data_IF_959921515408
#
_entry.id   IF_959921515408
#
_cell.length_a   1.000
_cell.length_b   1.000
_cell.length_c   1.000
_cell.angle_alpha   90.00
_cell.angle_beta   90.00
_cell.angle_gamma   90.00
#
_symmetry.space_group_name_H-M   'P 1'
#
loop_
_entity.id
_entity.type
_entity.pdbx_description
1 polymer ?
#
# COMPACT_ATOMS: atom_id res chain seq x y z
N UNK A 1 -5.26 4.31 29.11
CA UNK A 1 -4.62 4.66 27.19
C UNK A 1 -4.82 3.36 26.59
N UNK A 2 -5.92 3.08 25.20
CA UNK A 2 -6.30 1.84 25.10
C UNK A 2 -4.99 1.72 23.94
N UNK A 3 -3.96 0.52 23.79
CA UNK A 3 -3.01 0.41 22.72
C UNK A 3 -3.50 -0.85 22.32
N UNK A 4 -3.91 -0.30 20.67
CA UNK A 4 -3.78 -1.20 19.16
C UNK A 4 -2.38 -0.95 18.76
N UNK A 5 -2.25 -1.89 18.06
CA UNK A 5 -1.05 -1.88 17.18
C UNK A 5 -1.53 -2.56 15.60
N UNK A 6 -1.24 -1.70 14.51
CA UNK A 6 -1.98 -2.00 12.70
C UNK A 6 -3.44 -1.42 13.05
N UNK A 7 -3.92 -2.13 12.00
CA UNK A 7 -5.51 -1.51 11.66
C UNK A 7 -5.40 -0.31 10.99
N UNK A 8 -6.64 0.24 10.53
CA UNK A 8 -6.63 1.49 10.19
C UNK A 8 -6.00 2.72 10.54
N UNK A 9 -5.61 3.95 10.00
CA UNK A 9 -4.78 5.30 10.54
C UNK A 9 -5.84 5.83 11.43
N UNK A 10 -5.33 6.30 12.83
CA UNK A 10 -6.09 7.76 13.20
C UNK A 10 -5.75 9.08 12.80
N UNK A 11 -6.25 9.85 12.95
CA UNK A 11 -6.45 10.96 12.79
C UNK A 11 -5.23 11.83 13.14
N UNK A 12 -4.31 12.01 12.70
CA UNK A 12 -3.15 12.48 13.26
C UNK A 12 -2.53 14.26 12.41
N UNK A 13 -2.41 15.42 13.18
CA UNK A 13 -1.90 15.97 13.16
C UNK A 13 -0.50 16.98 13.53
N UNK A 14 0.22 17.46 12.24
CA UNK A 14 1.76 17.88 12.98
C UNK A 14 1.71 19.11 12.06
N UNK A 15 2.22 20.01 13.62
CA UNK A 15 2.24 21.25 13.45
C UNK A 15 3.86 21.26 12.83
N UNK A 16 4.63 20.32 12.02
CA UNK A 16 5.93 20.67 12.19
C UNK A 16 6.04 20.22 10.36
N UNK A 17 4.74 20.16 9.70
CA UNK A 17 4.93 19.72 8.44
C UNK A 17 4.96 20.68 6.97
N UNK A 18 5.82 20.71 6.53
CA UNK A 18 5.74 21.02 5.20
C UNK A 18 6.06 19.80 4.49
N UNK A 19 5.47 18.90 4.20
CA UNK A 19 6.17 17.90 3.27
C UNK A 19 6.50 17.99 1.99
N UNK A 20 7.79 17.80 2.09
CA UNK A 20 8.51 17.95 0.16
C UNK A 20 8.26 17.54 -0.64
N UNK A 21 7.72 15.83 -0.27
CA UNK A 21 7.41 15.22 -1.01
C UNK A 21 6.22 15.58 -2.35
N UNK A 22 5.18 16.58 -2.49
CA UNK A 22 4.95 17.11 -3.38
C UNK A 22 5.75 18.41 -4.11
N UNK A 23 6.48 19.27 -3.28
CA UNK A 23 7.45 19.87 -3.63
C UNK A 23 8.43 19.61 -5.25
N UNK A 24 9.05 18.27 -4.84
CA UNK A 24 9.54 17.69 -5.80
C UNK A 24 9.17 17.32 -6.87
N UNK A 25 7.97 17.04 -7.10
CA UNK A 25 7.15 16.18 -7.65
C UNK A 25 6.53 17.25 -8.87
N UNK A 26 6.80 17.86 -9.86
CA UNK A 26 5.75 18.44 -10.35
C UNK A 26 5.08 18.13 -11.81
N UNK A 27 5.83 16.54 -12.03
CA UNK A 27 4.31 15.76 -13.26
C UNK A 27 3.75 14.69 -12.02
N UNK A 28 3.55 15.06 -10.72
CA UNK A 28 2.31 14.28 -9.85
C UNK A 28 0.99 14.67 -10.10
N UNK A 29 0.36 13.77 -10.01
CA UNK A 29 -1.36 13.83 -10.30
C UNK A 29 -1.73 13.55 -9.38
N UNK A 30 -3.08 13.75 -8.82
CA UNK A 30 -3.05 13.17 -7.68
C UNK A 30 -4.85 12.89 -7.92
N UNK A 31 -5.24 11.19 -7.49
CA UNK A 31 -6.29 10.98 -7.54
C UNK A 31 -6.95 10.60 -6.45
N UNK A 32 -8.43 10.44 -6.22
CA UNK A 32 -9.15 10.17 -5.24
C UNK A 32 -8.27 8.00 -4.56
N UNK A 33 -7.89 7.66 -5.38
CA UNK A 33 -7.29 6.26 -4.97
C UNK A 33 -6.03 6.02 -6.30
N UNK A 34 -5.26 4.92 -6.02
CA UNK A 34 -4.32 4.75 -6.75
C UNK A 34 -4.76 3.63 -7.56
N UNK A 35 -6.29 3.32 -7.71
CA UNK A 35 -6.88 2.44 -9.00
C UNK A 35 -7.20 3.42 -9.86
N UNK A 36 -8.16 4.67 -9.62
CA UNK A 36 -8.24 5.33 -10.50
C UNK A 36 -7.04 6.00 -11.01
N UNK A 37 -5.61 6.44 -10.02
CA UNK A 37 -4.72 6.62 -10.50
C UNK A 37 -3.70 6.00 -12.40
N UNK A 38 -3.78 3.99 -11.73
CA UNK A 38 -3.63 3.17 -13.12
C UNK A 38 -4.80 3.44 -14.09
N UNK A 39 -5.65 3.21 -13.53
CA UNK A 39 -6.57 3.37 -15.07
C UNK A 39 -6.89 4.87 -15.57
N UNK A 40 -6.48 6.01 -15.22
CA UNK A 40 -6.36 7.05 -16.11
C UNK A 40 -5.01 6.98 -16.76
N UNK A 41 -3.93 6.47 -16.20
CA UNK A 41 -2.79 6.38 -16.89
C UNK A 41 -2.70 4.84 -17.85
N UNK A 42 -3.58 4.25 -18.06
CA UNK A 42 -3.41 3.22 -19.17
C UNK A 42 -4.51 3.38 -20.43
N UNK A 43 -5.57 4.47 -19.36
CA UNK A 43 -6.62 5.16 -20.31
C UNK A 43 -5.73 6.03 -21.11
N UNK A 44 -4.99 7.24 -20.75
CA UNK A 44 -3.93 8.10 -21.36
C UNK A 44 -3.07 7.60 -22.69
N UNK A 45 -2.57 6.35 -21.99
CA UNK A 45 -1.70 5.06 -22.68
C UNK A 45 -2.22 4.67 -23.65
N UNK A 46 -3.62 3.90 -24.20
CA UNK A 46 -4.38 3.44 -24.86
C UNK A 46 -4.37 4.73 -26.05
N UNK A 47 -5.01 5.99 -25.50
CA UNK A 47 -5.26 7.05 -26.23
C UNK A 47 -4.03 7.68 -27.04
N UNK A 48 -3.53 7.72 -26.49
CA UNK A 48 -2.13 8.98 -26.77
C UNK A 48 -0.97 7.85 -27.57
N UNK A 49 -0.92 6.45 -27.15
CA UNK A 49 0.09 6.23 -27.29
C UNK A 49 -0.31 4.50 -28.41
N UNK A 50 -1.79 4.11 -28.05
CA UNK A 50 -1.81 3.38 -28.57
C UNK A 50 -1.73 1.54 -27.88
N UNK A 51 -2.05 1.84 -26.87
CA UNK A 51 -0.81 0.85 -26.03
C UNK A 51 -2.38 -0.50 -25.55
N UNK A 52 -1.49 -1.61 -26.49
CA UNK A 52 -2.73 -2.43 -26.67
C UNK A 52 -2.69 -4.34 -25.22
N UNK A 53 -1.57 -3.95 -24.78
CA UNK A 53 -1.55 -4.98 -23.74
C UNK A 53 -1.06 -5.01 -22.44
N UNK A 54 -1.54 -5.16 -21.60
CA UNK A 54 -0.88 -4.68 -20.17
C UNK A 54 -0.72 -6.09 -19.23
N UNK A 55 0.68 -6.07 -18.84
CA UNK A 55 0.94 -7.30 -18.03
C UNK A 55 0.99 -6.44 -16.64
N UNK A 56 0.26 -7.53 -15.76
CA UNK A 56 0.01 -7.14 -13.99
C UNK A 56 1.01 -8.52 -13.42
N UNK A 57 1.69 -8.78 -12.36
CA UNK A 57 2.03 -9.55 -11.53
C UNK A 57 1.22 -10.72 -11.38
N UNK A 58 1.23 -12.08 -11.06
CA UNK A 58 0.25 -13.10 -11.02
C UNK A 58 -0.10 -12.91 -9.01
N UNK A 59 1.03 -12.50 -8.54
CA UNK A 59 1.00 -11.95 -6.95
C UNK A 59 0.59 -10.57 -6.91
N UNK A 60 -0.76 -10.03 -6.66
CA UNK A 60 -1.21 -8.76 -7.02
C UNK A 60 -2.41 -8.25 -5.89
N UNK A 61 -2.85 -7.15 -6.04
CA UNK A 61 -4.29 -6.95 -5.60
C UNK A 61 -4.83 -6.93 -6.75
N UNK A 62 -5.75 -7.88 -6.57
CA UNK A 62 -6.53 -8.19 -7.92
C UNK A 62 -7.98 -7.18 -8.05
N UNK A 63 -8.05 -6.61 -7.28
CA UNK A 63 -8.99 -4.86 -7.11
C UNK A 63 -8.36 -4.66 -7.94
N UNK A 64 -7.51 -4.11 -8.12
CA UNK A 64 -7.08 -2.84 -8.63
C UNK A 64 -7.12 -3.63 -10.21
N UNK A 65 -6.90 -4.76 -10.55
CA UNK A 65 -6.49 -4.91 -12.19
C UNK A 65 -8.38 -5.70 -12.49
N UNK A 66 -9.26 -6.06 -11.78
CA UNK A 66 -10.64 -5.60 -12.21
C UNK A 66 -10.75 -4.35 -12.26
N UNK A 67 -10.81 -3.15 -12.13
CA UNK A 67 -11.21 -1.97 -11.81
C UNK A 67 -10.26 -1.56 -13.19
N UNK A 68 -9.48 -1.80 -13.97
CA UNK A 68 -8.86 -1.75 -14.75
C UNK A 68 -9.67 -2.57 -16.35
N UNK A 69 -10.35 -3.48 -15.93
CA UNK A 69 -10.98 -4.40 -17.09
C UNK A 69 -11.99 -3.85 -18.02
N UNK A 70 -12.68 -2.22 -17.65
CA UNK A 70 -13.92 -1.64 -18.83
C UNK A 70 -12.52 -1.04 -19.46
N UNK A 71 -11.26 -1.17 -19.60
CA UNK A 71 -10.52 -0.29 -20.91
C UNK A 71 -10.34 -1.67 -22.13
N UNK A 72 -10.65 -0.86 -22.83
CA UNK A 72 -10.06 -1.35 -24.17
C UNK A 72 -8.67 -1.53 -24.13
N UNK A 73 -8.10 -2.87 -23.66
CA UNK A 73 -6.78 -3.25 -23.44
C UNK A 73 -6.49 -4.65 -23.12
N UNK A 74 -6.00 -5.58 -23.75
CA UNK A 74 -5.89 -7.13 -23.25
C UNK A 74 -5.02 -7.16 -21.73
N UNK A 75 -5.35 -8.05 -20.94
CA UNK A 75 -4.67 -8.21 -19.72
C UNK A 75 -4.33 -9.23 -19.62
N UNK A 76 -3.18 -9.17 -19.25
CA UNK A 76 -2.27 -10.55 -18.74
C UNK A 76 -1.79 -10.24 -17.37
N UNK A 77 -1.47 -11.43 -17.06
CA UNK A 77 -0.58 -11.99 -15.41
C UNK A 77 0.85 -12.59 -15.78
N UNK A 78 1.79 -11.87 -15.05
CA UNK A 78 3.20 -12.88 -15.73
C UNK A 78 3.36 -13.67 -14.26
N UNK A 79 4.15 -14.23 -14.37
CA UNK A 79 4.25 -15.52 -13.11
C UNK A 79 5.13 -14.30 -11.78
N UNK A 80 5.22 -14.17 -10.67
CA UNK A 80 5.61 -13.28 -9.68
C UNK A 80 5.44 -13.92 -8.44
N UNK A 81 7.06 -13.97 -7.95
CA UNK A 81 6.96 -14.38 -6.54
C UNK A 81 8.14 -13.47 -6.03
N UNK A 82 7.24 -12.73 -4.91
CA UNK A 82 8.00 -11.58 -4.54
C UNK A 82 8.89 -12.60 -3.21
N UNK A 83 8.65 -13.17 -2.89
CA UNK A 83 9.73 -14.37 -1.84
C UNK A 83 10.88 -14.63 -2.74
N UNK A 84 10.85 -14.58 -3.94
CA UNK A 84 12.30 -15.52 -5.16
C UNK A 84 12.81 -14.24 -5.60
N UNK A 85 13.80 -14.79 -6.05
CA UNK A 85 14.46 -13.94 -6.86
C UNK A 85 14.08 -14.43 -8.53
N UNK A 86 13.07 -13.39 -9.47
CA UNK A 86 12.38 -13.86 -10.35
C UNK A 86 13.04 -12.76 -11.63
N UNK A 87 13.43 -13.94 -13.28
CA UNK A 87 13.18 -13.09 -13.83
C UNK A 87 11.68 -12.78 -14.92
N UNK A 88 11.59 -11.68 -15.14
CA UNK A 88 10.40 -11.24 -15.75
C UNK A 88 10.48 -11.82 -17.24
N UNK A 89 9.38 -12.79 -17.24
CA UNK A 89 9.09 -13.64 -18.86
C UNK A 89 8.04 -12.38 -18.91
N UNK A 90 8.03 -11.57 -20.35
CA UNK A 90 7.56 -10.85 -21.00
C UNK A 90 7.52 -10.79 -22.34
N UNK A 91 6.24 -10.44 -23.18
CA UNK A 91 6.51 -9.58 -24.42
C UNK A 91 6.60 -8.54 -24.76
N UNK A 92 8.28 -8.28 -24.58
CA UNK A 92 9.16 -7.39 -24.73
C UNK A 92 8.52 -6.55 -26.34
N UNK A 93 7.72 -6.09 -26.32
CA UNK A 93 7.02 -5.30 -27.78
C UNK A 93 6.74 -4.00 -27.26
N UNK A 94 6.81 -3.16 -29.12
CA UNK A 94 5.89 -2.25 -28.66
C UNK A 94 4.63 -2.03 -28.74
N UNK A 95 3.83 -1.00 -27.94
CA UNK A 95 2.15 -1.15 -27.48
C UNK A 95 2.38 -2.09 -26.58
N UNK A 96 3.36 -2.26 -25.75
CA UNK A 96 2.86 -3.72 -24.68
C UNK A 96 3.18 -2.43 -23.17
N UNK A 97 2.77 -3.08 -21.88
CA UNK A 97 2.95 -2.43 -20.34
C UNK A 97 3.27 -3.35 -20.26
N UNK A 98 3.92 -3.11 -18.93
CA UNK A 98 4.28 -4.06 -17.80
C UNK A 98 4.28 -3.60 -16.81
N UNK A 99 3.43 -3.88 -15.36
CA UNK A 99 2.55 -3.16 -14.54
C UNK A 99 4.12 -4.12 -13.58
N UNK A 100 4.75 -3.32 -12.44
CA UNK A 100 6.13 -3.86 -11.40
C UNK A 100 5.60 -3.33 -10.19
N UNK A 101 6.03 -4.29 -9.15
CA UNK A 101 5.98 -3.28 -8.04
C UNK A 101 6.86 -3.75 -7.47
N UNK A 102 7.10 -2.18 -6.28
CA UNK A 102 7.96 -2.31 -5.02
C UNK A 102 7.42 -3.18 -4.06
N UNK A 103 7.66 -4.83 -4.14
CA UNK A 103 6.92 -5.71 -2.68
C UNK A 103 7.31 -5.31 -1.99
N UNK A 104 6.17 -5.08 -0.81
CA UNK A 104 6.79 -4.52 0.40
C UNK A 104 7.74 -3.18 0.57
N UNK A 105 8.12 -2.84 -0.11
CA UNK A 105 8.65 -1.80 -0.22
C UNK A 105 10.23 -2.74 0.19
N UNK A 106 10.31 -3.73 -0.50
CA UNK A 106 11.53 -4.58 0.13
C UNK A 106 12.05 -4.90 -1.36
N UNK A 107 11.19 -5.06 -2.25
CA UNK A 107 12.05 -5.88 -3.42
C UNK A 107 11.26 -5.42 -4.92
N UNK A 108 12.09 -5.24 -5.58
CA UNK A 108 11.77 -4.08 -6.98
C UNK A 108 12.10 -5.39 -8.24
N UNK A 109 11.15 -5.27 -8.85
CA UNK A 109 11.17 -6.38 -9.83
C UNK A 109 12.37 -5.65 -10.83
N UNK A 110 13.50 -7.01 -11.39
CA UNK A 110 14.30 -6.64 -12.06
C UNK A 110 13.76 -6.27 -13.79
N UNK A 111 13.87 -5.46 -14.49
CA UNK A 111 13.25 -4.84 -15.28
C UNK A 111 14.45 -4.54 -16.48
N UNK A 112 16.05 -4.61 -16.50
CA UNK A 112 16.65 -4.15 -16.88
C UNK A 112 16.64 -5.20 -18.58
N UNK A 113 16.01 -5.80 -18.30
CA UNK A 113 15.97 -7.42 -19.74
C UNK A 113 15.04 -6.40 -21.11
N UNK A 114 14.25 -5.55 -20.41
CA UNK A 114 12.96 -4.90 -21.53
C UNK A 114 13.64 -3.87 -21.78
N UNK A 115 13.12 -4.05 -23.23
CA UNK A 115 13.57 -2.43 -24.01
C UNK A 115 12.46 -2.02 -24.43
N UNK A 116 11.23 -2.39 -25.06
CA UNK A 116 10.33 -1.81 -26.01
C UNK A 116 8.66 -1.60 -24.96
N UNK A 117 8.83 -2.90 -24.42
CA UNK A 117 7.78 -2.65 -23.23
C UNK A 117 7.78 -1.55 -22.39
N UNK A 118 6.93 -0.63 -21.82
CA UNK A 118 6.38 0.60 -21.11
C UNK A 118 6.25 0.15 -19.72
N UNK A 119 7.43 0.27 -19.02
CA UNK A 119 7.12 0.06 -17.41
C UNK A 119 6.43 0.94 -16.33
N UNK A 120 5.46 0.26 -15.95
CA UNK A 120 4.63 1.19 -14.83
C UNK A 120 5.21 0.70 -13.46
N UNK A 121 5.74 1.39 -12.76
CA UNK A 121 5.98 0.71 -11.31
C UNK A 121 5.01 1.44 -10.32
N UNK A 122 4.39 0.70 -9.31
CA UNK A 122 3.62 0.46 -8.13
C UNK A 122 4.49 0.92 -6.69
N UNK A 123 4.22 2.39 -6.69
CA UNK A 123 5.71 2.44 -5.27
C UNK A 123 4.55 2.59 -4.45
N UNK A 124 2.96 1.84 -3.87
CA UNK A 124 2.21 1.88 -3.30
C UNK A 124 2.89 1.75 -1.47
N UNK A 125 3.83 0.90 -1.77
CA UNK A 125 4.69 0.33 -0.13
C UNK A 125 5.78 1.15 -0.22
N UNK A 126 6.57 1.88 -1.36
CA UNK A 126 7.78 2.90 -1.05
C UNK A 126 7.61 4.27 -1.75
N UNK A 127 6.59 5.26 -0.99
CA UNK A 127 6.80 6.37 -1.75
C UNK A 127 7.50 7.67 -1.79
N UNK A 128 8.72 6.82 -1.53
CA UNK A 128 9.88 8.00 -1.89
C UNK A 128 10.82 7.28 -2.71
N UNK A 129 10.48 5.92 -3.33
CA UNK A 129 11.04 5.51 -4.33
C UNK A 129 10.81 6.29 -5.87
N UNK A 130 9.80 7.19 -5.98
CA UNK A 130 9.30 7.55 -6.93
C UNK A 130 10.65 7.86 -7.73
N UNK A 131 11.47 8.14 -9.00
CA UNK A 131 12.04 8.31 -10.01
C UNK A 131 13.14 7.85 -9.94
N UNK A 132 13.49 6.42 -8.68
CA UNK A 132 14.49 6.11 -8.37
C UNK A 132 14.64 4.45 -9.28
N UNK A 133 13.61 4.05 -10.00
CA UNK A 133 13.78 3.04 -11.36
C UNK A 133 13.88 3.79 -12.50
N UNK A 134 14.39 2.83 -13.60
CA UNK A 134 13.72 2.74 -14.56
C UNK A 134 12.99 2.90 -15.42
N UNK A 135 11.76 2.88 -14.34
CA UNK A 135 10.57 3.01 -14.98
C UNK A 135 10.09 4.33 -15.94
N UNK A 136 9.30 4.07 -16.70
CA UNK A 136 8.76 5.39 -17.73
C UNK A 136 7.70 5.83 -16.65
N UNK A 137 6.56 5.20 -16.00
CA UNK A 137 5.77 6.02 -14.72
C UNK A 137 5.21 5.41 -13.76
N UNK A 138 5.07 6.04 -13.02
CA UNK A 138 4.97 5.64 -11.58
C UNK A 138 3.72 6.06 -11.13
N UNK A 139 3.18 4.79 -10.05
CA UNK A 139 1.99 5.06 -9.33
C UNK A 139 1.45 4.65 -8.43
N UNK A 140 0.72 5.07 -7.33
CA UNK A 140 0.12 4.65 -5.83
C UNK A 140 -0.92 5.14 -5.23
N UNK A 141 -0.98 4.02 -4.15
CA UNK A 141 -1.97 4.83 -3.15
C UNK A 141 -0.84 5.45 -2.02
N UNK A 142 -1.68 6.37 -1.72
CA UNK A 142 -1.48 7.14 -0.37
C UNK A 142 -1.72 6.71 1.15
N UNK A 143 -2.49 6.42 0.98
CA UNK A 143 -3.70 5.64 2.28
C UNK A 143 -2.89 4.73 2.62
N UNK A 144 -2.20 3.94 1.96
CA UNK A 144 -1.88 2.48 2.50
C UNK A 144 -0.17 2.61 3.62
N UNK A 145 0.20 3.76 3.10
CA UNK A 145 1.25 4.53 4.32
C UNK A 145 1.33 5.69 5.34
N UNK A 146 0.08 6.72 4.93
CA UNK A 146 -0.38 7.84 5.04
C UNK A 146 -1.80 7.88 5.71
N UNK A 147 -1.83 8.51 7.40
CA UNK A 147 -3.17 9.21 7.57
C UNK A 147 -4.08 9.86 7.22
N UNK A 148 -4.24 9.25 5.88
CA UNK A 148 -4.55 10.28 4.81
C UNK A 148 -6.04 9.20 4.55
N UNK A 149 -7.52 10.21 4.14
CA UNK A 149 -8.63 9.21 4.66
C UNK A 149 -8.78 8.65 2.70
N UNK A 150 -8.54 9.44 1.61
CA UNK A 150 -8.41 9.09 0.04
C UNK A 150 -7.10 9.60 -0.61
N UNK A 151 -6.39 9.00 -1.08
CA UNK A 151 -5.41 9.62 -2.41
C UNK A 151 -4.77 8.33 -3.01
N UNK A 152 -4.67 8.93 -4.16
CA UNK A 152 -3.57 8.21 -5.08
C UNK A 152 -2.82 8.96 -6.16
N UNK A 153 -1.84 8.91 -6.31
CA UNK A 153 -0.98 9.65 -7.26
C UNK A 153 -0.73 8.74 -8.84
N UNK A 154 -0.43 9.89 -9.50
CA UNK A 154 0.42 8.94 -10.75
C UNK A 154 1.35 9.97 -11.08
N UNK A 155 2.57 9.62 -11.86
CA UNK A 155 3.73 10.67 -12.00
C UNK A 155 3.90 10.31 -13.55
N UNK A 156 3.72 11.16 -14.28
CA UNK A 156 3.59 11.09 -15.89
C UNK A 156 4.83 11.98 -16.18
N UNK A 157 4.85 11.83 -17.49
CA UNK A 157 5.97 12.11 -18.44
C UNK A 157 5.79 13.56 -18.51
N UNK A 158 6.85 14.73 -18.89
CA UNK A 158 6.81 16.18 -18.84
C UNK A 158 5.81 16.44 -20.11
N UNK A 159 5.16 17.24 -19.90
CA UNK A 159 4.10 17.69 -20.81
C UNK A 159 3.04 17.02 -21.14
N UNK A 160 2.73 15.80 -20.58
CA UNK A 160 1.67 14.94 -20.31
C UNK A 160 0.03 15.33 -19.54
N UNK A 161 -0.61 15.38 -19.75
CA UNK A 161 -2.04 16.11 -18.88
C UNK A 161 -3.26 14.29 -19.31
N UNK A 162 -3.79 14.92 -18.12
CA UNK A 162 -5.12 13.98 -17.84
C UNK A 162 -6.33 15.23 -18.85
N UNK A 163 -7.33 14.56 -19.12
CA UNK A 163 -8.35 14.65 -19.62
C UNK A 163 -9.78 13.70 -19.60
N UNK A 164 -10.48 14.79 -18.90
CA UNK A 164 -12.31 14.28 -18.10
C UNK A 164 -11.74 13.69 -17.05
N UNK A 165 -10.87 14.17 -16.17
CA UNK A 165 -10.62 13.86 -14.50
C UNK A 165 -11.28 15.36 -13.87
N UNK A 166 -11.65 14.98 -12.74
CA UNK A 166 -12.69 16.01 -11.94
C UNK A 166 -12.72 15.74 -10.70
N UNK A 167 -12.78 16.50 -9.81
CA UNK A 167 -13.51 16.59 -8.29
C UNK A 167 -14.86 15.97 -8.58
N UNK A 168 -15.03 14.96 -7.72
CA UNK A 168 -16.60 14.21 -7.63
C UNK A 168 -17.22 14.30 -6.08
N UNK A 169 -18.31 14.98 -5.91
CA UNK A 169 -19.27 14.81 -4.66
C UNK A 169 -18.92 13.52 -4.11
N UNK A 170 -18.54 12.62 -4.39
CA UNK A 170 -18.81 11.13 -3.71
C UNK A 170 -17.06 11.13 -3.71
N UNK A 171 -16.47 11.14 -4.22
CA UNK A 171 -14.86 11.58 -3.41
C UNK A 171 -14.87 12.51 -2.52
N UNK A 172 -15.50 13.38 -2.37
CA UNK A 172 -15.40 14.13 -1.17
C UNK A 172 -16.31 13.55 0.05
N UNK A 173 -17.50 12.85 0.04
CA UNK A 173 -18.35 12.67 0.51
C UNK A 173 -17.19 11.37 1.71
N UNK A 174 -16.70 10.67 0.57
CA UNK A 174 -16.05 9.38 1.13
C UNK A 174 -14.72 10.07 2.19
N UNK A 175 -13.70 11.14 1.31
CA UNK A 175 -12.84 11.64 2.32
C UNK A 175 -13.54 12.30 3.65
N UNK A 176 -14.71 12.64 3.90
CA UNK A 176 -15.02 13.66 4.70
C UNK A 176 -15.30 12.33 5.74
N UNK A 177 -16.25 11.20 4.70
CA UNK A 177 -16.63 10.27 6.62
C UNK A 177 -15.65 9.18 6.57
N UNK A 178 -14.37 8.94 6.25
CA UNK A 178 -12.55 8.64 6.33
C UNK A 178 -12.43 9.35 7.18
N UNK A 179 -12.19 10.92 7.47
CA UNK A 179 -11.82 11.75 8.68
C UNK A 179 -12.53 11.60 9.40
N UNK A 180 -13.90 11.58 9.41
CA UNK A 180 -14.77 11.19 10.66
C UNK A 180 -14.58 9.97 11.88
N UNK A 181 -14.14 8.90 10.67
CA UNK A 181 -13.77 7.87 11.19
C UNK A 181 -12.22 8.09 11.71
N UNK A 182 -11.66 8.09 11.20
CA UNK A 182 -10.19 8.93 11.49
C UNK A 182 -10.43 9.68 13.08
N UNK A 183 -10.68 10.60 13.31
CA UNK A 183 -11.15 11.60 14.40
C UNK A 183 -11.52 10.56 15.59
N UNK A 184 -12.61 10.00 15.42
CA UNK A 184 -13.42 8.94 16.31
C UNK A 184 -12.28 8.00 17.25
N UNK A 185 -11.64 7.89 15.75
CA UNK A 185 -10.57 6.18 16.35
C UNK A 185 -9.28 7.05 17.20
N UNK A 186 -9.11 8.20 16.86
CA UNK A 186 -7.81 8.90 17.98
C UNK A 186 -8.60 9.25 19.61
N UNK A 187 -10.01 9.43 19.51
CA UNK A 187 -10.86 9.62 20.89
C UNK A 187 -11.00 8.52 21.52
N UNK A 188 -10.98 6.98 20.79
CA UNK A 188 -11.38 6.09 21.31
C UNK A 188 -10.06 5.37 21.77
N UNK A 189 -8.75 5.82 21.23
CA UNK A 189 -7.24 5.50 21.59
C UNK A 189 -7.14 6.28 23.04
N UNK A 190 -7.86 7.63 23.07
CA UNK A 190 -7.37 8.26 24.52
C UNK A 190 -8.85 8.19 24.98
N UNK A 191 -9.26 6.66 25.63
CA UNK A 191 -10.12 6.11 26.52
C UNK A 191 -11.50 6.53 26.30
N UNK A 192 -12.01 7.06 25.35
CA UNK A 192 -12.87 7.18 25.18
C UNK A 192 -13.81 5.97 24.08
N UNK A 193 -14.54 5.35 25.35
CA UNK A 193 -15.34 3.76 24.58
C UNK A 193 -16.04 3.33 23.49
N UNK A 194 -17.17 4.49 23.74
CA UNK A 194 -18.55 4.85 23.06
C UNK A 194 -17.79 5.41 21.65
N UNK A 195 -16.56 6.21 21.59
CA UNK A 195 -16.23 6.45 19.82
C UNK A 195 -15.90 4.74 18.81
N UNK A 196 -15.39 3.87 19.67
CA UNK A 196 -15.33 2.29 19.13
C UNK A 196 -16.24 2.03 18.33
N UNK A 197 -17.72 1.72 18.42
CA UNK A 197 -18.74 1.47 17.56
C UNK A 197 -18.72 2.61 16.26
N UNK A 198 -18.89 3.62 16.47
CA UNK A 198 -18.79 4.96 15.49
C UNK A 198 -17.67 4.44 14.88
N UNK A 199 -16.30 4.60 15.31
CA UNK A 199 -15.46 4.67 14.11
C UNK A 199 -15.18 3.72 13.06
N UNK A 200 -15.50 2.30 13.53
CA UNK A 200 -15.70 1.07 12.75
C UNK A 200 -16.82 1.49 12.36
N UNK A 201 -18.27 1.97 12.21
CA UNK A 201 -18.69 1.48 11.40
C UNK A 201 -18.55 2.59 10.26
N UNK A 202 -18.29 3.65 10.41
CA UNK A 202 -18.03 5.11 9.42
C UNK A 202 -16.62 4.14 8.90
N UNK A 203 -15.87 3.89 8.98
CA UNK A 203 -14.83 3.03 7.93
C UNK A 203 -15.01 2.01 7.45
N UNK A 204 -16.03 1.41 7.63
CA UNK A 204 -16.66 -0.23 6.68
C UNK A 204 -17.78 0.84 5.91
N UNK A 205 -18.51 1.81 6.35
CA UNK A 205 -19.14 2.74 5.15
C UNK A 205 -18.37 3.40 4.10
N UNK A 206 -17.60 4.13 4.83
CA UNK A 206 -16.26 4.27 3.75
C UNK A 206 -15.70 4.15 2.52
N UNK A 207 -15.22 2.03 3.44
CA UNK A 207 -14.98 1.19 2.56
C UNK A 207 -15.51 0.87 1.54
N UNK A 208 -16.91 0.72 1.61
CA UNK A 208 -18.07 0.61 0.49
C UNK A 208 -18.23 1.31 -0.50
N UNK A 209 -18.06 2.55 -0.25
CA UNK A 209 -17.98 3.98 -1.00
C UNK A 209 -16.55 3.63 -1.92
N UNK A 210 -15.69 3.02 -1.06
CA UNK A 210 -14.64 3.02 -2.42
C UNK A 210 -14.56 1.84 -3.17
N UNK A 211 -15.75 0.88 -3.21
CA UNK A 211 -15.85 -0.01 -4.29
C UNK A 211 -16.85 0.44 -5.11
N UNK A 212 -17.19 2.01 -5.20
CA UNK A 212 -18.30 2.66 -6.02
C UNK A 212 -16.69 2.97 -7.50
N UNK A 213 -16.97 2.41 -8.74
CA UNK A 213 -16.34 2.95 -9.54
C UNK A 213 -15.69 4.23 -10.06
N UNK A 214 -15.66 4.86 -9.26
CA UNK A 214 -14.67 6.41 -9.20
C UNK A 214 -13.73 6.77 -10.04
N UNK A 215 -14.09 6.72 -11.35
CA UNK A 215 -12.23 6.26 -12.34
C UNK A 215 -11.52 7.81 -12.57
N UNK A 216 -12.66 8.70 -12.83
CA UNK A 216 -12.40 9.94 -13.51
C UNK A 216 -11.86 10.93 -12.02
N UNK A 217 -12.30 10.46 -10.92
CA UNK A 217 -11.91 11.43 -9.98
C UNK A 217 -11.02 11.47 -9.33
N UNK A 218 -10.56 12.93 -9.20
CA UNK A 218 -9.08 13.81 -8.47
C UNK A 218 -9.65 13.51 -7.20
N UNK A 219 -8.47 14.11 -6.74
CA UNK A 219 -8.04 14.17 -5.17
C UNK A 219 -8.84 15.54 -4.72
N UNK A 220 -9.74 14.81 -3.58
CA UNK A 220 -10.13 15.97 -2.99
C UNK A 220 -9.56 17.31 -2.51
N UNK A 221 -9.85 18.57 -2.90
CA UNK A 221 -8.89 19.94 -2.81
C UNK A 221 -8.69 19.48 -1.17
N UNK A 222 -9.65 19.39 0.18
CA UNK A 222 -9.22 19.41 0.85
C UNK A 222 -8.58 18.27 1.78
N UNK A 223 -8.39 17.56 1.21
CA UNK A 223 -7.65 16.12 1.43
C UNK A 223 -5.93 16.46 0.80
N UNK A 224 -5.68 17.02 -0.45
CA UNK A 224 -4.68 17.69 -1.13
C UNK A 224 -4.04 18.54 0.41
N UNK A 225 -4.74 19.53 0.41
CA UNK A 225 -4.52 20.24 2.06
C UNK A 225 -4.03 19.92 3.35
N UNK A 226 -4.96 18.68 3.42
CA UNK A 226 -4.29 17.68 4.68
C UNK A 226 -3.00 16.91 3.84
N UNK A 227 -2.53 16.57 3.10
CA UNK A 227 -1.29 16.00 2.42
C UNK A 227 0.07 16.88 2.71
N UNK A 228 -0.44 18.00 2.22
CA UNK A 228 0.78 19.08 2.62
C UNK A 228 0.73 19.01 4.10
N UNK A 229 0.54 19.46 4.65
CA UNK A 229 0.28 19.20 6.22
C UNK A 229 0.95 18.45 6.67
N UNK A 230 1.20 16.84 6.25
CA UNK A 230 2.46 16.02 6.58
C UNK A 230 3.07 15.49 6.50
N UNK A 231 4.19 15.48 7.35
CA UNK A 231 5.74 15.26 7.61
C UNK A 231 6.08 14.25 6.97
N UNK A 232 6.02 13.61 5.71
CA UNK A 232 5.73 12.40 5.22
C UNK A 232 7.08 11.87 5.27
N UNK A 233 7.72 12.30 4.98
CA UNK A 233 9.79 11.79 5.00
C UNK A 233 9.61 11.48 6.75
N UNK A 234 9.31 12.34 7.04
CA UNK A 234 9.88 12.16 8.57
C UNK A 234 9.33 10.48 9.06
N UNK A 235 7.79 10.19 8.66
CA UNK A 235 6.86 9.00 8.85
C UNK A 235 7.50 8.11 8.08
N UNK A 236 8.17 8.21 6.98
CA UNK A 236 8.43 6.70 6.15
C UNK A 236 9.74 6.51 7.10
N UNK A 237 10.92 7.35 7.61
CA UNK A 237 12.38 7.71 8.49
C UNK A 237 11.87 6.56 9.24
N UNK A 238 10.87 7.47 10.04
CA UNK A 238 10.36 6.37 11.40
C UNK A 238 10.09 4.87 11.48
N UNK A 239 9.03 5.13 10.09
CA UNK A 239 8.89 3.68 9.88
C UNK A 239 10.10 2.48 9.54
N UNK A 240 10.94 2.71 9.00
CA UNK A 240 11.85 2.09 8.35
C UNK A 240 12.62 2.06 9.63
N UNK A 241 12.79 3.06 10.63
CA UNK A 241 13.72 2.80 12.02
C UNK A 241 13.60 1.97 12.90
N UNK A 242 11.76 2.10 13.05
CA UNK A 242 10.92 0.81 13.94
C UNK A 242 11.50 -0.21 13.44
N UNK A 243 11.20 -0.68 11.82
CA UNK A 243 10.96 -2.10 11.52
C UNK A 243 12.80 -2.67 12.05
N UNK A 244 13.51 -1.73 11.56
CA UNK A 244 14.67 -2.28 11.68
C UNK A 244 15.08 -2.49 13.18
N UNK A 245 14.31 -1.69 14.00
CA UNK A 245 14.26 -1.79 15.57
C UNK A 245 13.63 -3.37 15.87
N UNK A 246 12.70 -3.37 15.06
CA UNK A 246 12.28 -4.59 15.87
C UNK A 246 12.59 -5.91 14.86
N UNK A 247 13.33 -6.19 14.13
CA UNK A 247 14.14 -6.98 13.57
C UNK A 247 14.68 -7.32 14.30
N UNK A 248 15.74 -6.31 14.72
CA UNK A 248 16.80 -6.86 15.93
C UNK A 248 16.26 -7.26 17.31
N UNK A 249 15.10 -7.25 17.64
CA UNK A 249 14.42 -7.76 18.48
C UNK A 249 13.90 -9.39 18.44
N UNK A 250 13.99 -9.67 17.13
CA UNK A 250 13.13 -10.83 16.86
C UNK A 250 14.48 -11.74 17.23
N UNK A 251 13.96 -13.41 17.92
CA UNK A 251 14.74 -14.25 17.98
C UNK A 251 14.57 -15.44 16.85
N UNK A 252 16.17 -15.91 16.07
CA UNK A 252 15.98 -16.66 15.29
C UNK A 252 15.55 -18.12 15.63
N UNK A 253 14.47 -18.42 14.45
CA UNK A 253 13.81 -19.59 14.49
C UNK A 253 13.65 -20.30 12.99
N UNK A 254 12.85 -21.42 12.93
CA UNK A 254 12.92 -22.16 12.08
C UNK A 254 11.19 -21.61 11.75
N UNK A 255 10.64 -21.39 12.23
CA UNK A 255 8.77 -21.26 12.24
C UNK A 255 8.56 -19.76 11.17
N UNK A 256 9.74 -19.42 10.93
CA UNK A 256 9.18 -18.48 9.66
C UNK A 256 10.69 -17.53 9.75
N UNK A 257 10.80 -16.75 8.39
CA UNK A 257 11.94 -15.97 7.77
C UNK A 257 11.47 -14.79 7.51
N UNK A 258 12.43 -13.58 7.93
CA UNK A 258 11.61 -11.88 7.84
C UNK A 258 12.34 -12.11 6.55
N UNK A 259 11.37 -11.34 5.78
CA UNK A 259 11.79 -11.08 4.28
C UNK A 259 12.20 -9.65 4.76
N UNK A 260 12.67 -8.50 5.06
CA UNK A 260 12.82 -7.54 5.21
C UNK A 260 14.24 -7.60 5.26
N UNK A 261 15.33 -6.66 4.81
CA UNK A 261 16.12 -6.18 5.26
C UNK A 261 16.52 -4.82 6.18
N UNK A 262 16.86 -3.65 5.72
CA UNK A 262 16.30 -2.13 6.64
C UNK A 262 15.23 -1.92 6.01
N UNK A 263 14.44 -2.05 4.86
CA UNK A 263 13.86 -1.51 4.41
C UNK A 263 12.23 -2.22 4.68
N UNK A 264 11.18 -1.34 3.88
CA UNK A 264 9.36 -1.85 4.01
C UNK A 264 8.68 -0.56 4.28
N UNK A 265 7.44 -0.78 4.61
CA UNK A 265 6.45 -0.38 5.01
C UNK A 265 6.07 -1.01 6.35
N UNK A 266 6.07 -2.01 6.17
CA UNK A 266 6.08 -2.79 7.41
C UNK A 266 6.95 -4.35 7.96
N UNK A 267 7.01 -4.81 8.71
CA UNK A 267 7.25 -6.07 9.22
C UNK A 267 7.05 -6.99 8.24
N UNK A 268 7.43 -8.13 7.17
CA UNK A 268 7.23 -9.27 6.50
C UNK A 268 7.43 -10.20 7.18
N UNK A 269 6.92 -11.17 7.51
CA UNK A 269 7.40 -12.78 8.42
C UNK A 269 6.93 -13.49 7.17
N UNK A 270 7.69 -14.17 6.73
CA UNK A 270 7.06 -15.43 5.76
C UNK A 270 6.96 -16.89 6.79
N UNK A 271 6.16 -17.33 7.09
CA UNK A 271 6.20 -18.33 8.13
C UNK A 271 5.95 -19.96 7.22
N UNK A 272 6.23 -20.96 7.72
CA UNK A 272 7.23 -21.93 7.31
C UNK A 272 5.53 -22.62 7.03
N UNK A 273 4.39 -22.72 7.59
CA UNK A 273 3.34 -23.08 7.18
C UNK A 273 2.27 -21.77 7.62
N UNK A 274 0.97 -22.44 6.89
CA UNK A 274 -0.16 -22.08 7.22
C UNK A 274 -0.64 -22.05 8.49
N UNK A 275 -0.60 -22.92 9.21
CA UNK A 275 -1.21 -23.00 10.23
C UNK A 275 -0.24 -22.13 11.61
N UNK A 276 0.63 -22.23 11.00
CA UNK A 276 1.76 -21.18 12.07
C UNK A 276 1.47 -19.86 11.73
N UNK A 277 1.29 -19.45 10.28
CA UNK A 277 0.46 -17.99 10.20
C UNK A 277 -0.59 -17.65 10.72
N UNK A 278 -1.33 -18.49 10.89
CA UNK A 278 -2.85 -18.15 10.93
C UNK A 278 -2.85 -18.23 12.82
N UNK A 279 -2.03 -19.13 13.75
CA UNK A 279 -2.13 -19.47 14.57
C UNK A 279 -1.64 -17.86 15.41
N UNK A 280 -0.25 -17.59 14.73
CA UNK A 280 0.32 -16.23 15.05
C UNK A 280 -0.27 -15.43 15.41
N UNK A 281 -1.22 -15.15 14.05
CA UNK A 281 -2.61 -13.93 13.38
C UNK A 281 -3.25 -13.85 14.37
N UNK A 282 -3.44 -15.29 15.26
CA UNK A 282 -4.43 -15.49 16.15
C UNK A 282 -4.50 -14.76 17.54
N UNK A 283 -3.09 -15.40 17.88
CA UNK A 283 -2.37 -14.60 19.36
C UNK A 283 -2.01 -13.67 19.00
N UNK A 284 -1.70 -12.30 18.15
CA UNK A 284 -1.75 -11.38 18.16
C UNK A 284 -2.71 -10.44 18.28
N UNK A 285 -3.88 -10.81 17.35
CA UNK A 285 -4.81 -10.05 17.60
C UNK A 285 -5.57 -10.09 18.95
N UNK A 286 -5.48 -11.41 19.59
CA UNK A 286 -5.85 -11.44 21.05
C UNK A 286 -5.24 -10.39 22.16
N UNK A 287 -3.58 -10.29 21.38
CA UNK A 287 -2.80 -8.95 22.32
C UNK A 287 -3.12 -7.70 21.62
N UNK A 288 -4.31 -7.81 20.90
CA UNK A 288 -4.40 -5.95 20.06
C UNK A 288 -3.51 -5.56 19.50
N UNK A 289 -2.69 -6.75 18.37
CA UNK A 289 -1.70 -6.39 17.52
C UNK A 289 -2.46 -6.93 15.90
N UNK A 290 -2.79 -6.08 15.21
CA UNK A 290 -3.53 -6.66 14.30
C UNK A 290 -2.69 -6.53 12.66
N UNK A 291 -1.91 -7.86 12.53
CA UNK A 291 -1.57 -8.04 11.26
C UNK A 291 -2.72 -8.57 9.79
N UNK A 292 -1.89 -7.38 8.80
CA UNK A 292 -2.49 -7.82 7.49
C UNK A 292 -1.95 -8.76 7.12
N UNK A 293 -2.42 -9.08 5.80
CA UNK A 293 -2.54 -10.19 4.98
C UNK A 293 -2.19 -9.56 3.77
N UNK A 294 -1.29 -9.33 2.97
CA UNK A 294 -1.03 -8.49 1.73
C UNK A 294 -0.57 -9.42 0.50
N UNK A 295 -1.70 -9.68 -0.45
CA UNK A 295 -2.75 -9.24 -0.64
C UNK A 295 -3.77 -10.51 -0.50
N UNK A 296 -4.72 -10.51 0.01
CA UNK A 296 -5.95 -11.95 0.40
C UNK A 296 -6.61 -12.22 -1.14
N UNK A 297 -7.23 -12.87 -1.05
CA UNK A 297 -7.56 -13.02 -2.31
C UNK A 297 -7.17 -13.57 -3.87
N UNK A 298 -5.99 -13.75 -3.35
CA UNK A 298 -5.08 -14.20 -4.80
C UNK A 298 -5.82 -15.67 -5.59
N UNK A 299 -5.82 -15.61 -6.83
CA UNK A 299 -6.77 -16.11 -7.92
C UNK A 299 -5.96 -17.45 -7.75
N UNK A 300 -4.87 -17.70 -8.27
CA UNK A 300 -3.53 -18.42 -8.44
C UNK A 300 -2.85 -19.39 -7.50
N UNK A 301 -3.02 -21.04 -7.62
CA UNK A 301 -2.74 -21.81 -6.82
C UNK A 301 -1.23 -21.44 -6.14
N UNK A 302 -0.36 -21.28 -6.32
CA UNK A 302 1.01 -20.75 -6.29
C UNK A 302 0.60 -19.47 -5.45
N UNK A 303 0.02 -18.99 -5.38
CA UNK A 303 0.18 -17.45 -4.99
C UNK A 303 -0.94 -17.53 -3.74
N UNK A 304 -2.26 -18.14 -3.69
CA UNK A 304 -2.45 -18.63 -2.58
C UNK A 304 -1.90 -19.41 -1.59
N UNK A 305 -0.72 -20.37 -1.83
CA UNK A 305 0.17 -21.10 -0.99
C UNK A 305 0.83 -19.54 -0.23
N UNK A 306 1.41 -18.87 -1.02
CA UNK A 306 2.23 -17.64 -0.63
C UNK A 306 1.57 -16.88 0.24
N UNK A 307 0.43 -16.16 -0.23
CA UNK A 307 -0.79 -15.58 0.70
C UNK A 307 -1.06 -15.93 1.84
N UNK A 308 -0.76 -17.28 2.20
CA UNK A 308 -1.43 -17.93 3.08
C UNK A 308 -0.40 -18.39 4.30
N UNK A 309 1.19 -17.87 3.77
CA UNK A 309 2.31 -18.15 4.23
C UNK A 309 2.91 -16.52 5.10
N UNK A 310 2.66 -15.83 4.01
CA UNK A 310 3.29 -14.22 4.41
C UNK A 310 1.83 -13.48 5.70
N UNK A 311 2.68 -12.86 6.72
CA UNK A 311 2.13 -11.98 7.40
C UNK A 311 2.94 -10.75 8.09
N UNK A 312 2.13 -9.86 7.61
CA UNK A 312 2.42 -8.30 7.47
C UNK A 312 2.40 -7.77 8.95
N UNK A 313 3.35 -7.23 9.27
CA UNK A 313 3.03 -6.54 10.74
C UNK A 313 3.54 -5.30 10.80
N UNK A 314 2.09 -4.06 11.43
CA UNK A 314 3.03 -2.91 11.23
C UNK A 314 3.59 -2.19 12.58
N UNK A 315 4.79 -1.46 12.03
CA UNK A 315 6.08 -1.12 13.41
C UNK A 315 6.30 0.25 12.55
N UNK A 316 4.79 1.36 12.08
CA UNK A 316 5.15 2.43 11.92
C UNK A 316 5.40 3.49 12.57
N UNK A 317 5.29 4.41 11.83
CA UNK A 317 5.67 6.05 12.88
C UNK A 317 4.81 6.25 13.52
N UNK A 318 3.54 5.16 13.57
CA UNK A 318 2.51 5.36 14.98
C UNK A 318 3.15 4.94 16.25
N UNK A 319 4.30 4.05 16.13
CA UNK A 319 4.30 3.71 17.66
C UNK A 319 5.94 4.07 18.49
N UNK A 320 5.73 4.30 19.33
CA UNK A 320 7.21 4.55 20.42
C UNK A 320 8.14 3.67 20.02
N UNK A 321 9.53 3.68 20.19
CA UNK A 321 10.33 1.89 20.15
C UNK A 321 9.93 1.01 21.52
N UNK A 322 9.62 1.64 22.34
CA UNK A 322 9.00 0.78 23.20
C UNK A 322 7.78 -0.03 23.05
N UNK A 323 7.02 0.47 22.17
CA UNK A 323 5.91 -0.19 21.75
C UNK A 323 6.62 -1.58 20.54
N UNK A 324 7.20 -0.53 20.03
CA UNK A 324 7.87 -1.82 18.78
C UNK A 324 8.65 -3.15 19.56
N UNK A 325 9.40 -2.70 20.36
CA UNK A 325 9.66 -3.93 21.46
C UNK A 325 8.54 -4.74 21.81
N UNK A 326 7.82 -4.07 22.34
CA UNK A 326 6.53 -5.14 22.58
C UNK A 326 6.26 -5.74 22.02
N UNK A 327 5.61 -5.11 20.02
CA UNK A 327 5.42 -5.92 19.51
C UNK A 327 5.97 -7.11 19.01
N UNK A 328 7.65 -6.80 18.80
CA UNK A 328 8.93 -7.77 18.95
C UNK A 328 8.75 -9.41 19.80
N UNK A 329 8.56 -8.61 21.19
CA UNK A 329 8.57 -9.70 22.72
C UNK A 329 7.26 -10.65 22.65
N UNK A 330 6.08 -9.69 22.02
CA UNK A 330 4.78 -10.78 21.97
C UNK A 330 5.02 -12.03 20.57
N UNK A 331 5.86 -11.78 19.39
CA UNK A 331 6.13 -12.60 18.69
C UNK A 331 7.47 -13.43 19.33
N UNK A 332 8.16 -13.59 19.96
CA UNK A 332 9.09 -14.11 20.57
C UNK A 332 8.49 -14.71 21.74
N UNK A 333 7.34 -14.47 22.67
CA UNK A 333 6.67 -14.98 23.61
C UNK A 333 5.74 -16.35 22.47
N UNK A 334 5.19 -16.16 21.25
CA UNK A 334 4.53 -16.54 21.16
C UNK A 334 5.03 -18.46 20.63
N UNK A 335 6.28 -18.07 20.15
CA UNK A 335 7.62 -19.30 19.61
C UNK A 335 7.94 -19.87 21.04
N UNK A 336 8.22 -19.03 22.36
CA UNK A 336 8.88 -19.70 23.41
C UNK A 336 7.77 -20.45 23.68
N UNK A 337 6.64 -20.74 23.59
CA UNK A 337 5.38 -21.44 23.86
C UNK A 337 4.74 -22.68 23.37
N UNK A 338 5.41 -22.82 21.99
CA UNK A 338 5.15 -23.71 20.83
C UNK A 338 6.07 -24.59 20.58
#
# INVERSE_FOLDING_TARGET
>A
MIKEFGSDFHYMYSEKGQSKFLDHQDDLNLFFSGRAAIYNLLKLGISKYGWKKVGFPSYYCHEVVEFCRELDIEIEYYPYNPVEDNLIDWDDKEGTVLVTVNFFGIKKANTDSLKNAVIIEDVTHDLLSIGESSADYFFGSLRKQLPIGVGGFCKLKKNETFVDVCETLEAHETYQKKNVAMFLKSDYLKDNLESNILYRQYYEEAEEMFENHLTNSVMPQQAVSQLQTLPIEDFITTTKENISLGIRQLRPTNAYRILNNDNGFCLVLYCETNEIRNSLRKYLIDHKIFPAILWPHQIFEKDKDLQNKILCIHMDFRYSHEEVIYIADRINKYFENV
#
